data_IF_505048285219
#
_entry.id   IF_505048285219
#
_cell.length_a   1.000
_cell.length_b   1.000
_cell.length_c   1.000
_cell.angle_alpha   90.00
_cell.angle_beta   90.00
_cell.angle_gamma   90.00
#
_symmetry.space_group_name_H-M   'P 1'
#
loop_
_entity.id
_entity.type
_entity.pdbx_description
1 polymer ?
#
# COMPACT_ATOMS: atom_id res chain seq x y z
N UNK A 1 14.86 2.37 1.62
CA UNK A 1 14.12 1.26 2.07
C UNK A 1 12.58 1.91 1.57
N UNK A 2 11.31 0.77 1.13
CA UNK A 2 10.41 0.53 0.76
C UNK A 2 9.73 0.37 1.68
N UNK A 3 8.39 0.74 2.36
CA UNK A 3 7.45 0.35 3.33
C UNK A 3 6.25 0.64 2.73
N UNK A 4 5.69 -0.30 2.87
CA UNK A 4 4.04 -0.54 2.60
C UNK A 4 3.33 -1.00 3.75
N UNK A 5 2.38 0.30 3.77
CA UNK A 5 1.13 0.32 4.47
C UNK A 5 -0.22 0.14 4.25
N UNK A 6 -1.23 -0.14 5.03
CA UNK A 6 -2.82 -0.42 4.91
C UNK A 6 -2.86 0.69 5.58
N UNK A 7 -3.81 1.71 4.79
CA UNK A 7 -4.10 2.62 5.76
C UNK A 7 -6.25 2.31 5.41
N UNK A 8 -6.24 2.26 6.97
CA UNK A 8 -8.07 2.19 7.32
C UNK A 8 -8.49 2.91 7.29
N UNK A 9 -9.71 3.67 7.32
CA UNK A 9 -10.73 4.92 7.33
C UNK A 9 -10.20 6.23 7.04
N UNK A 10 -9.13 6.23 6.01
CA UNK A 10 -8.40 7.34 5.98
C UNK A 10 -7.27 7.86 6.99
N UNK A 11 -7.20 7.21 8.39
CA UNK A 11 -5.98 7.69 9.01
C UNK A 11 -5.14 6.60 9.50
N UNK A 12 -5.71 5.52 10.01
CA UNK A 12 -5.01 4.34 10.60
C UNK A 12 -4.15 3.40 9.48
N UNK A 13 -2.95 3.86 10.17
CA UNK A 13 -1.86 3.50 9.58
C UNK A 13 -1.25 2.62 9.61
N UNK A 14 -1.48 0.74 9.10
CA UNK A 14 -1.04 -0.46 9.84
C UNK A 14 0.64 -0.74 8.94
N UNK A 15 1.55 -0.73 9.30
CA UNK A 15 2.71 -1.28 8.52
C UNK A 15 2.55 -3.03 8.22
N UNK A 16 2.65 -3.12 7.31
CA UNK A 16 2.66 -4.44 6.52
C UNK A 16 3.72 -4.74 6.44
N UNK A 17 4.76 -4.08 5.29
CA UNK A 17 6.33 -4.56 5.82
C UNK A 17 7.08 -3.85 5.06
N UNK A 18 8.50 -4.13 5.26
CA UNK A 18 9.30 -3.08 4.95
C UNK A 18 10.21 -4.46 3.31
N UNK A 19 10.54 -3.63 2.17
CA UNK A 19 11.32 -4.07 0.79
C UNK A 19 12.68 -3.56 0.90
N UNK A 20 13.67 -4.25 0.03
CA UNK A 20 14.28 -3.63 -0.47
C UNK A 20 14.31 -3.50 -1.89
N UNK A 21 13.06 -3.76 -2.35
CA UNK A 21 12.71 -3.67 -3.66
C UNK A 21 11.04 -3.65 -4.32
N UNK A 22 10.89 -2.50 -4.98
CA UNK A 22 8.78 -2.60 -5.35
C UNK A 22 8.21 -3.94 -5.59
N UNK A 23 8.93 -4.59 -6.24
CA UNK A 23 7.95 -6.18 -6.57
C UNK A 23 7.69 -6.36 -5.52
N UNK A 24 8.76 -6.43 -4.33
CA UNK A 24 8.33 -7.32 -3.01
C UNK A 24 7.13 -6.42 -2.29
N UNK A 25 7.03 -5.46 -2.36
CA UNK A 25 6.05 -4.32 -2.24
C UNK A 25 4.70 -4.60 -2.84
N UNK A 26 4.77 -4.65 -4.01
CA UNK A 26 3.45 -5.18 -4.94
C UNK A 26 3.09 -6.67 -4.62
N UNK A 27 3.61 -7.70 -4.42
CA UNK A 27 3.49 -8.97 -4.40
C UNK A 27 2.66 -9.06 -2.91
N UNK A 28 3.25 -8.33 -1.96
CA UNK A 28 2.85 -8.53 -0.62
C UNK A 28 1.14 -8.04 -0.41
N UNK A 29 1.18 -6.41 -1.23
CA UNK A 29 0.05 -5.74 -1.34
C UNK A 29 -1.15 -6.50 -2.07
N UNK A 30 -0.79 -7.50 -3.01
CA UNK A 30 -1.67 -8.42 -3.39
C UNK A 30 -2.00 -9.78 -2.34
N UNK A 31 -1.27 -10.04 -1.98
CA UNK A 31 -1.68 -11.13 -0.82
C UNK A 31 -2.69 -10.74 0.13
N UNK A 32 -2.13 -9.51 0.70
CA UNK A 32 -3.06 -8.84 1.55
C UNK A 32 -4.30 -8.30 1.42
N UNK A 33 -4.54 -7.91 0.15
CA UNK A 33 -5.76 -7.66 -0.90
C UNK A 33 -6.91 -9.13 -0.52
N UNK A 34 -5.83 -10.70 -1.09
CA UNK A 34 -6.67 -11.25 -1.19
C UNK A 34 -7.20 -12.45 -0.16
N UNK A 35 -6.31 -11.70 0.94
CA UNK A 35 -6.24 -12.41 2.72
C UNK A 35 -7.45 -11.40 3.22
N UNK A 36 -7.75 -10.36 2.93
CA UNK A 36 -8.31 -9.69 4.22
C UNK A 36 -9.51 -8.79 3.59
N UNK A 37 -9.68 -8.94 2.22
CA UNK A 37 -10.70 -8.21 1.30
C UNK A 37 -11.81 -9.15 0.93
N UNK A 38 -13.24 -8.80 0.91
CA UNK A 38 -14.31 -9.23 0.29
C UNK A 38 -13.99 -9.10 -0.99
N UNK A 39 -13.50 -7.96 -1.95
CA UNK A 39 -13.24 -7.51 -3.22
C UNK A 39 -12.81 -9.03 -4.03
N UNK A 40 -13.32 -9.65 -4.58
CA UNK A 40 -12.42 -10.87 -5.38
C UNK A 40 -11.61 -10.82 -6.61
N UNK A 41 -12.12 -9.42 -7.47
CA UNK A 41 -11.16 -8.77 -8.53
C UNK A 41 -11.55 -7.32 -8.31
N UNK A 42 -10.28 -6.86 -7.56
CA UNK A 42 -9.77 -5.49 -7.08
C UNK A 42 -9.19 -5.07 -8.57
N UNK A 43 -9.85 -3.78 -8.72
CA UNK A 43 -9.17 -2.46 -9.67
C UNK A 43 -8.07 -2.16 -8.89
N UNK A 44 -7.23 -1.80 -9.15
CA UNK A 44 -5.94 -0.84 -8.79
C UNK A 44 -5.45 0.28 -9.51
N UNK A 45 -5.95 0.91 -8.91
CA UNK A 45 -6.05 2.57 -9.04
C UNK A 45 -4.90 3.44 -8.32
N UNK A 46 -3.89 3.62 -9.32
CA UNK A 46 -2.85 4.56 -8.98
C UNK A 46 -2.29 6.07 -9.09
N UNK A 47 -2.02 6.32 -8.07
CA UNK A 47 -1.95 7.97 -7.36
C UNK A 47 -0.42 8.05 -7.08
N UNK A 48 0.49 9.25 -7.07
CA UNK A 48 1.70 9.38 -6.52
C UNK A 48 1.78 10.99 -6.42
N UNK A 49 2.19 11.40 -5.46
CA UNK A 49 2.71 12.42 -4.72
C UNK A 49 4.55 12.48 -3.87
N UNK A 50 4.91 13.13 -4.24
CA UNK A 50 6.77 12.92 -3.71
C UNK A 50 7.25 11.26 -3.61
N UNK A 51 7.23 11.15 -2.64
CA UNK A 51 8.01 9.49 -2.66
C UNK A 51 7.11 9.11 -2.26
N UNK A 52 5.81 8.99 -2.27
CA UNK A 52 4.45 8.45 -2.09
C UNK A 52 4.05 7.61 -3.09
N UNK A 53 3.65 6.40 -3.37
CA UNK A 53 2.65 5.69 -4.15
C UNK A 53 1.69 5.18 -3.56
N UNK A 54 0.13 5.82 -3.39
CA UNK A 54 -1.07 5.43 -3.01
C UNK A 54 -1.35 4.43 -4.17
N UNK A 55 -2.31 3.12 -3.95
CA UNK A 55 -3.01 2.18 -4.74
C UNK A 55 -4.39 1.96 -3.93
N UNK A 56 -5.26 2.94 -4.55
CA UNK A 56 -6.64 2.32 -3.54
C UNK A 56 -7.45 1.15 -4.53
N UNK A 57 -8.34 0.53 -4.00
CA UNK A 57 -9.16 -1.02 -4.46
C UNK A 57 -10.07 -0.77 -3.35
N UNK A 58 -11.39 -0.51 -4.74
CA UNK A 58 -12.59 -0.01 -3.49
C UNK A 58 -12.84 0.97 -2.97
N UNK A 59 -12.92 0.92 -1.75
CA UNK A 59 -13.42 2.44 -1.25
C UNK A 59 -12.29 3.27 -0.62
N UNK A 60 -12.83 4.71 -1.02
CA UNK A 60 -11.71 5.99 -1.21
C UNK A 60 -10.17 5.98 0.40
N UNK A 61 -11.31 5.35 1.38
CA UNK A 61 -10.57 5.77 2.80
C UNK A 61 -10.06 4.31 3.39
N UNK A 62 -9.86 3.23 1.93
CA UNK A 62 -8.86 1.96 2.22
C UNK A 62 -8.34 1.68 1.28
N UNK A 63 -6.85 2.02 1.62
CA UNK A 63 -5.93 2.05 0.57
C UNK A 63 -4.44 1.74 1.23
N UNK A 64 -3.50 1.30 -0.01
CA UNK A 64 -2.12 1.02 0.37
C UNK A 64 -1.39 2.26 0.08
N UNK A 65 -0.44 2.67 0.62
CA UNK A 65 0.82 3.68 0.68
C UNK A 65 2.05 2.77 0.64
N UNK A 66 2.87 2.83 -0.44
CA UNK A 66 3.89 2.51 -0.70
C UNK A 66 4.59 3.77 -0.26
N UNK A 67 5.35 3.85 0.59
CA UNK A 67 6.38 4.89 0.76
C UNK A 67 8.13 4.43 0.72
N UNK A 68 8.81 5.49 0.06
CA UNK A 68 10.00 5.25 -0.20
C UNK A 68 11.03 6.20 1.51
N UNK A 69 11.11 5.13 2.51
CA UNK A 69 11.87 5.63 3.40
C UNK A 69 13.27 6.34 3.22
N UNK A 70 13.52 7.63 2.89
CA UNK A 70 14.58 8.47 3.03
C UNK A 70 15.47 8.25 4.58
N UNK A 71 16.55 7.54 4.31
CA UNK A 71 17.26 8.20 5.81
C UNK A 71 17.54 9.18 5.96
N UNK A 72 16.67 9.57 6.99
CA UNK A 72 17.31 11.66 7.20
C UNK A 72 18.28 11.84 7.10
N UNK A 73 19.01 12.93 6.30
CA UNK A 73 20.11 13.43 6.67
C UNK A 73 20.47 13.40 8.25
#
# INVERSE_FOLDING_TARGET
>A
MIELYFIYNGHRKILIGSFGHIHGAINELKQHQASYSAVNNPRFHKSMSGENIRIDYGAVDCYYLITKKTEGK
#
